data_IF_055885623208
#
_entry.id   IF_055885623208
#
_cell.length_a   1.000
_cell.length_b   1.000
_cell.length_c   1.000
_cell.angle_alpha   90.00
_cell.angle_beta   90.00
_cell.angle_gamma   90.00
#
_symmetry.space_group_name_H-M   'P 1'
#
loop_
_entity.id
_entity.type
_entity.pdbx_description
1 polymer ?
#
# COMPACT_ATOMS: atom_id res chain seq x y z
N UNK A 1 -35.94 -6.17 -4.12
CA UNK A 1 -34.00 -6.07 -3.95
C UNK A 1 -33.81 -4.54 -4.51
N UNK A 2 -33.13 -4.31 -3.77
CA UNK A 2 -33.10 -2.48 -4.06
C UNK A 2 -31.38 -2.40 -5.13
N UNK A 3 -31.99 -1.79 -6.51
CA UNK A 3 -30.54 -1.35 -7.15
C UNK A 3 -29.69 -0.94 -6.48
N UNK A 4 -30.38 0.49 -5.52
CA UNK A 4 -29.36 1.39 -5.15
C UNK A 4 -27.92 0.54 -4.00
N UNK A 5 -28.64 -0.54 -3.43
CA UNK A 5 -27.90 -0.95 -2.43
C UNK A 5 -26.65 -2.03 -3.06
N UNK A 6 -26.61 -2.49 -4.27
CA UNK A 6 -25.66 -3.26 -5.27
C UNK A 6 -25.07 -1.88 -5.48
N UNK A 7 -24.79 -1.02 -5.74
CA UNK A 7 -24.31 -0.36 -6.35
C UNK A 7 -23.68 0.47 -4.98
N UNK A 8 -23.90 0.66 -4.23
CA UNK A 8 -23.22 0.95 -2.78
C UNK A 8 -22.18 -0.09 -2.58
N UNK A 9 -22.28 -1.36 -2.59
CA UNK A 9 -21.85 -2.43 -2.30
C UNK A 9 -20.81 -2.43 -3.07
N UNK A 10 -20.97 -2.58 -4.70
CA UNK A 10 -19.95 -2.33 -5.22
C UNK A 10 -18.89 -1.22 -5.03
N UNK A 11 -19.39 -0.25 -4.96
CA UNK A 11 -18.35 0.95 -4.98
C UNK A 11 -17.17 0.74 -3.34
N UNK A 12 -18.04 0.04 -2.13
CA UNK A 12 -17.68 -0.01 -1.03
C UNK A 12 -16.47 -1.32 -1.34
N UNK A 13 -17.02 -1.95 -1.98
CA UNK A 13 -15.72 -3.24 -2.28
C UNK A 13 -14.66 -3.29 -2.97
N UNK A 14 -14.65 -1.92 -4.17
CA UNK A 14 -13.54 -1.41 -4.52
C UNK A 14 -12.93 -0.98 -3.91
N UNK A 15 -13.47 -0.07 -3.15
CA UNK A 15 -12.82 0.98 -2.39
C UNK A 15 -11.88 0.03 -1.60
N UNK A 16 -12.22 -1.04 -0.53
CA UNK A 16 -12.10 -1.67 0.06
C UNK A 16 -10.83 -2.52 -0.68
N UNK A 17 -10.76 -3.21 -1.49
CA UNK A 17 -10.06 -4.30 -2.20
C UNK A 17 -9.24 -3.07 -2.94
N UNK A 18 -9.63 -1.94 -3.51
CA UNK A 18 -9.06 -1.50 -4.63
C UNK A 18 -7.63 -0.44 -3.72
N UNK A 19 -7.96 -0.35 -2.73
CA UNK A 19 -7.12 0.37 -1.96
C UNK A 19 -5.56 -0.56 -1.28
N UNK A 20 -6.16 -1.78 -1.08
CA UNK A 20 -5.14 -3.12 -0.77
C UNK A 20 -4.74 -3.24 -1.90
N UNK A 21 -5.11 -3.65 -3.08
CA UNK A 21 -4.27 -4.06 -4.27
C UNK A 21 -3.59 -2.96 -4.35
N UNK A 22 -3.68 -1.49 -4.74
CA UNK A 22 -2.73 -0.39 -4.68
C UNK A 22 -1.60 -0.60 -3.34
N UNK A 23 -2.05 -0.70 -2.72
CA UNK A 23 -0.70 -0.53 -1.26
C UNK A 23 0.01 -1.95 -1.56
N UNK A 24 -0.30 -3.38 -2.18
CA UNK A 24 0.61 -4.34 -2.25
C UNK A 24 1.10 -4.18 -3.58
N UNK A 25 0.69 -3.48 -4.56
CA UNK A 25 1.56 -3.51 -5.68
C UNK A 25 2.61 -2.09 -5.52
N UNK A 26 2.46 -1.03 -4.99
CA UNK A 26 3.06 -0.23 -4.49
C UNK A 26 4.45 -0.73 -4.14
N UNK A 27 4.32 -1.12 -2.10
CA UNK A 27 4.90 -2.02 -2.06
C UNK A 27 6.13 -2.97 -2.85
N UNK A 28 5.44 -4.06 -3.49
CA UNK A 28 6.16 -4.78 -4.71
C UNK A 28 6.52 -4.39 -5.86
N UNK A 29 6.10 -2.66 -6.06
CA UNK A 29 7.42 -2.34 -7.18
C UNK A 29 8.50 -1.03 -6.26
N UNK A 30 8.37 -1.03 -4.61
CA UNK A 30 9.16 -0.52 -4.37
C UNK A 30 10.02 -1.76 -3.51
N UNK A 31 10.52 -2.53 -3.37
CA UNK A 31 10.96 -3.66 -2.77
C UNK A 31 12.02 -2.85 -1.90
N UNK A 32 11.97 -2.76 -0.92
CA UNK A 32 12.90 -1.96 0.09
C UNK A 32 14.53 -2.34 -0.34
N UNK A 33 15.34 -1.20 -0.46
CA UNK A 33 16.49 -1.23 -1.07
C UNK A 33 17.30 -2.80 -0.54
N UNK A 34 17.66 -3.72 -1.33
CA UNK A 34 18.11 -4.50 -1.01
C UNK A 34 19.29 -5.16 -0.36
N UNK A 35 20.16 -3.41 -0.43
CA UNK A 35 21.45 -3.21 0.42
C UNK A 35 20.60 -1.76 1.47
N UNK A 36 20.49 -1.95 2.47
CA UNK A 36 20.34 -0.90 3.79
C UNK A 36 21.80 -0.23 3.46
N UNK A 37 21.41 0.76 3.53
CA UNK A 37 23.06 1.94 3.08
C UNK A 37 23.66 2.08 4.57
N UNK A 38 25.04 1.62 4.76
CA UNK A 38 25.88 1.62 6.04
C UNK A 38 25.83 3.15 6.66
N UNK A 39 25.22 3.54 6.18
CA UNK A 39 25.34 4.96 6.69
C UNK A 39 24.55 5.49 8.07
N UNK A 40 23.52 4.04 8.44
CA UNK A 40 22.71 4.35 9.57
C UNK A 40 23.18 4.12 10.43
N UNK A 41 24.38 3.73 10.69
CA UNK A 41 25.35 3.53 11.51
C UNK A 41 26.20 4.45 11.99
N UNK A 42 26.46 5.44 11.77
CA UNK A 42 27.27 6.38 11.80
C UNK A 42 26.63 7.74 11.94
N UNK A 43 25.62 7.73 13.12
CA UNK A 43 24.70 8.94 13.51
C UNK A 43 25.80 9.23 14.89
N UNK A 44 27.06 9.23 15.28
CA UNK A 44 27.97 9.23 16.20
C UNK A 44 29.31 10.19 16.10
N UNK A 45 29.42 10.85 14.57
CA UNK A 45 30.89 11.64 14.68
C UNK A 45 30.80 12.74 14.61
N UNK A 46 30.78 13.84 15.47
CA UNK A 46 30.51 15.29 15.79
C UNK A 46 29.20 15.63 16.28
#
# INVERSE_FOLDING_TARGET
>A
MSGIALTFFIVAAVLVWGGLIASIVFLARQPQLATYPATAELGDDE
#
